data_IF_659434713437
#
_entry.id   IF_659434713437
#
_cell.length_a   1.000
_cell.length_b   1.000
_cell.length_c   1.000
_cell.angle_alpha   90.00
_cell.angle_beta   90.00
_cell.angle_gamma   90.00
#
_symmetry.space_group_name_H-M   'P 1'
#
loop_
_entity.id
_entity.type
_entity.pdbx_description
1 polymer ?
#
# COMPACT_ATOMS: atom_id res chain seq x y z
N UNK A 1 21.80 -5.78 10.54
CA UNK A 1 20.95 -5.17 9.80
C UNK A 1 21.81 -3.99 9.16
N UNK A 2 22.53 -3.23 10.09
CA UNK A 2 22.83 -1.99 10.48
C UNK A 2 23.88 -1.86 8.89
N UNK A 3 24.51 -2.88 8.87
CA UNK A 3 25.32 -3.05 8.04
C UNK A 3 25.10 -2.53 6.25
N UNK A 4 23.90 -2.83 6.22
CA UNK A 4 23.25 -2.91 4.61
C UNK A 4 23.04 -1.12 4.87
N UNK A 5 22.26 -0.53 5.45
CA UNK A 5 22.04 0.98 5.98
C UNK A 5 23.25 2.00 5.32
N UNK A 6 24.86 1.04 6.27
CA UNK A 6 26.22 1.84 5.74
C UNK A 6 26.47 1.57 4.66
N UNK A 7 25.98 0.71 3.73
CA UNK A 7 26.60 0.52 2.75
C UNK A 7 25.52 1.17 1.21
N UNK A 8 24.48 1.60 1.89
CA UNK A 8 22.90 1.18 0.96
C UNK A 8 22.37 2.08 1.84
N UNK A 9 22.16 3.66 1.10
CA UNK A 9 21.68 4.79 1.64
C UNK A 9 20.39 5.28 0.94
N UNK A 10 19.64 4.00 0.36
CA UNK A 10 17.85 4.13 -0.07
C UNK A 10 16.95 4.61 0.95
N UNK A 11 16.73 5.99 0.60
CA UNK A 11 15.63 6.33 1.78
C UNK A 11 14.48 7.09 0.80
N UNK A 12 12.83 6.98 1.28
CA UNK A 12 12.16 7.66 0.36
C UNK A 12 12.42 8.81 0.49
N UNK A 13 12.40 9.54 -0.51
CA UNK A 13 12.54 11.07 -0.92
C UNK A 13 11.63 12.11 0.27
N UNK A 14 12.35 12.88 0.36
CA UNK A 14 12.05 14.03 1.24
C UNK A 14 11.12 14.36 1.00
N UNK A 15 10.27 14.62 -0.29
CA UNK A 15 9.52 15.30 -0.79
C UNK A 15 7.95 14.54 -0.18
N UNK A 16 8.22 13.42 -0.51
CA UNK A 16 7.62 12.24 -0.58
C UNK A 16 6.79 11.90 0.82
N UNK A 17 7.99 11.73 1.81
CA UNK A 17 7.69 12.08 3.59
C UNK A 17 7.40 13.33 3.90
N UNK A 18 7.70 14.54 3.42
CA UNK A 18 6.57 15.59 3.48
C UNK A 18 5.30 15.58 3.28
N UNK A 19 4.65 15.24 2.04
CA UNK A 19 3.17 14.88 1.59
C UNK A 19 2.57 13.90 2.51
N UNK A 20 2.73 12.89 2.72
CA UNK A 20 2.71 11.71 3.98
C UNK A 20 2.47 12.41 5.42
N UNK A 21 3.58 13.24 5.65
CA UNK A 21 3.15 14.08 7.20
C UNK A 21 1.88 14.78 7.11
N UNK A 22 2.16 15.96 5.74
CA UNK A 22 1.25 17.03 5.13
C UNK A 22 -0.57 15.97 5.39
N UNK A 23 -0.73 14.91 4.74
CA UNK A 23 -1.75 14.23 4.90
C UNK A 23 -2.29 13.35 6.14
N UNK A 24 -1.08 13.10 6.94
CA UNK A 24 -1.08 12.91 7.99
C UNK A 24 -2.30 13.67 9.65
N UNK A 25 -1.79 14.79 9.21
CA UNK A 25 -1.96 16.03 9.69
C UNK A 25 -3.24 16.61 9.72
N UNK A 26 -3.41 16.79 8.09
CA UNK A 26 -4.93 17.05 7.42
C UNK A 26 -5.98 16.04 7.23
N UNK A 27 -5.81 14.84 8.01
CA UNK A 27 -7.09 13.63 8.53
C UNK A 27 -6.98 13.48 9.26
N UNK A 28 -5.87 13.96 10.50
CA UNK A 28 -5.94 13.50 12.04
C UNK A 28 -5.81 11.88 12.12
N UNK A 29 -4.31 11.16 11.40
CA UNK A 29 -4.47 10.26 11.39
C UNK A 29 -3.20 9.39 12.18
N UNK A 30 -2.45 10.81 12.93
CA UNK A 30 -1.56 10.12 14.48
C UNK A 30 -0.35 9.57 13.70
N UNK A 31 -0.23 9.31 12.71
CA UNK A 31 0.69 8.59 11.38
C UNK A 31 2.02 9.48 11.67
N UNK A 32 3.21 9.20 12.14
CA UNK A 32 4.36 10.12 11.57
C UNK A 32 5.04 8.84 10.33
N UNK A 33 5.90 10.30 9.23
CA UNK A 33 6.25 9.82 8.38
C UNK A 33 7.40 9.14 7.85
N UNK A 34 8.21 10.10 9.23
CA UNK A 34 9.31 9.41 9.17
C UNK A 34 9.68 8.14 9.89
N UNK A 35 8.64 6.92 10.58
CA UNK A 35 8.32 5.98 11.01
C UNK A 35 8.39 5.15 9.57
N UNK A 36 9.14 4.38 9.41
CA UNK A 36 8.80 3.13 8.09
C UNK A 36 7.44 2.57 8.30
N UNK A 37 6.75 1.92 9.33
CA UNK A 37 6.05 1.40 9.56
C UNK A 37 4.86 2.49 9.18
N UNK A 38 4.54 3.29 9.68
CA UNK A 38 3.84 4.62 9.19
C UNK A 38 3.50 4.99 8.21
N UNK A 39 4.99 5.17 7.94
CA UNK A 39 5.00 5.46 5.90
C UNK A 39 4.71 4.56 5.52
N UNK A 40 4.76 3.31 5.21
CA UNK A 40 3.81 2.59 4.48
C UNK A 40 2.11 2.56 4.70
N UNK A 41 1.60 2.88 5.94
CA UNK A 41 0.47 2.69 6.23
C UNK A 41 -0.22 4.20 5.54
N UNK A 42 0.66 5.13 5.77
CA UNK A 42 0.21 6.69 4.65
C UNK A 42 0.12 6.12 2.93
N UNK A 43 0.77 5.33 2.39
CA UNK A 43 1.16 4.91 0.79
C UNK A 43 -0.03 4.43 1.13
N UNK A 44 -0.42 3.58 1.97
CA UNK A 44 -2.15 2.73 1.74
C UNK A 44 -2.84 4.12 1.43
N UNK A 45 -2.93 4.48 2.56
CA UNK A 45 -3.69 5.53 2.74
C UNK A 45 -3.87 6.80 1.81
N UNK A 46 -2.95 6.75 1.03
CA UNK A 46 -2.77 7.63 -0.13
C UNK A 46 -3.61 6.97 -1.42
N UNK A 47 -3.47 5.56 -1.53
CA UNK A 47 -4.06 4.69 -2.49
C UNK A 47 -5.53 4.80 -2.49
N UNK A 48 -5.83 4.41 -1.28
CA UNK A 48 -7.36 4.80 -1.26
C UNK A 48 -8.46 5.92 -0.92
N UNK A 49 -7.12 6.72 -1.07
CA UNK A 49 -8.13 8.37 -1.17
C UNK A 49 -7.70 8.60 -2.80
N UNK A 50 -7.05 8.06 -3.64
CA UNK A 50 -6.90 8.07 -4.85
C UNK A 50 -8.11 7.10 -5.69
N UNK A 51 -8.64 6.39 -5.01
CA UNK A 51 -9.62 5.33 -4.76
C UNK A 51 -10.57 5.87 -4.67
N UNK A 52 -11.29 6.80 -3.71
CA UNK A 52 -12.31 7.14 -3.56
C UNK A 52 -12.55 8.52 -3.99
N UNK A 53 -11.65 9.31 -4.48
CA UNK A 53 -11.71 9.84 -6.03
C UNK A 53 -12.30 9.48 -6.90
N UNK A 54 -11.46 8.72 -7.17
CA UNK A 54 -12.07 7.70 -9.11
C UNK A 54 -13.61 7.34 -8.76
N UNK A 55 -14.07 6.65 -7.48
CA UNK A 55 -15.35 6.71 -7.60
C UNK A 55 -16.42 8.17 -7.71
N UNK A 56 -15.71 8.78 -6.76
CA UNK A 56 -16.62 10.17 -7.14
C UNK A 56 -16.71 11.21 -8.36
N UNK A 57 -15.47 11.14 -9.00
CA UNK A 57 -15.15 11.51 -10.16
C UNK A 57 -16.00 10.61 -11.02
N UNK A 58 -15.91 9.31 -10.86
CA UNK A 58 -17.01 9.00 -12.21
C UNK A 58 -18.04 8.87 -11.58
N UNK A 59 -18.34 8.94 -10.87
CA UNK A 59 -20.44 9.23 -10.34
C UNK A 59 -20.57 10.53 -11.27
N UNK A 60 -19.61 11.52 -11.16
CA UNK A 60 -20.00 13.05 -11.32
C UNK A 60 -20.25 12.93 -12.91
N UNK A 61 -18.85 12.26 -13.66
CA UNK A 61 -19.14 12.16 -15.16
C UNK A 61 -20.27 10.92 -15.43
N UNK A 62 -20.30 10.36 -14.94
CA UNK A 62 -21.67 9.73 -15.20
C UNK A 62 -23.16 10.30 -15.39
N UNK A 63 -23.87 10.94 -13.68
CA UNK A 63 -24.53 11.81 -13.66
C UNK A 63 -24.50 12.70 -15.03
N UNK A 64 -23.24 13.59 -15.34
CA UNK A 64 -23.42 14.90 -16.56
C UNK A 64 -23.80 14.20 -17.49
N UNK A 65 -23.42 12.99 -17.65
CA UNK A 65 -23.69 12.28 -19.55
C UNK A 65 -25.11 12.06 -19.46
N UNK A 66 -25.62 11.88 -18.22
CA UNK A 66 -27.31 11.74 -18.28
C UNK A 66 -28.27 12.06 -17.45
N UNK A 67 -27.58 13.59 -17.86
CA UNK A 67 -27.96 15.15 -16.75
C UNK A 67 -30.03 15.22 -17.55
N UNK A 68 -30.32 14.86 -18.79
CA UNK A 68 -31.34 15.33 -19.48
C UNK A 68 -32.40 14.32 -18.69
N UNK A 69 -31.99 12.78 -18.52
CA UNK A 69 -32.87 12.14 -17.59
C UNK A 69 -32.85 11.94 -16.25
N UNK A 70 -32.19 12.65 -15.34
CA UNK A 70 -31.26 12.04 -14.08
C UNK A 70 -32.48 12.34 -13.17
N UNK A 71 -33.21 13.51 -13.22
CA UNK A 71 -34.12 14.07 -12.75
C UNK A 71 -35.98 13.16 -12.84
N UNK A 72 -35.56 12.40 -13.62
CA UNK A 72 -36.69 11.74 -14.42
C UNK A 72 -36.86 10.11 -14.18
N UNK A 73 -35.47 9.32 -13.81
CA UNK A 73 -34.84 7.94 -13.52
C UNK A 73 -35.14 8.31 -11.80
N UNK A 74 -35.58 6.45 -11.27
CA UNK A 74 -35.53 6.31 -10.26
C UNK A 74 -33.91 6.40 -9.60
N UNK A 75 -34.10 6.03 -8.54
CA UNK A 75 -32.59 5.98 -7.66
C UNK A 75 -32.24 4.48 -7.89
N UNK A 76 -32.60 3.26 -8.25
CA UNK A 76 -32.29 1.93 -8.62
C UNK A 76 -31.59 2.36 -10.00
N UNK A 77 -32.63 2.89 -10.84
CA UNK A 77 -31.63 2.94 -12.21
C UNK A 77 -31.36 3.60 -12.14
N UNK A 78 -30.61 5.09 -11.72
CA UNK A 78 -29.39 5.53 -11.14
C UNK A 78 -28.07 4.90 -11.02
N UNK A 79 -28.34 3.94 -9.71
CA UNK A 79 -27.49 3.13 -9.24
C UNK A 79 -27.41 1.79 -10.30
N UNK A 80 -28.28 1.61 -10.83
CA UNK A 80 -27.55 0.67 -11.83
C UNK A 80 -26.73 0.69 -13.34
N UNK A 81 -27.64 2.38 -13.46
CA UNK A 81 -26.67 2.76 -14.73
C UNK A 81 -25.19 2.73 -14.02
N UNK A 82 -25.14 3.53 -13.04
CA UNK A 82 -23.71 3.90 -12.72
C UNK A 82 -22.66 2.05 -12.21
N UNK A 83 -23.19 1.53 -12.03
CA UNK A 83 -22.87 0.34 -11.84
C UNK A 83 -22.77 -0.60 -13.19
N UNK A 84 -23.07 -0.42 -13.91
CA UNK A 84 -23.00 -1.43 -15.28
C UNK A 84 -21.60 -0.21 -15.56
N UNK A 85 -21.42 1.22 -16.08
CA UNK A 85 -20.62 2.10 -16.44
C UNK A 85 -19.57 2.14 -15.64
N UNK A 86 -19.49 1.67 -14.33
CA UNK A 86 -18.20 1.69 -13.62
C UNK A 86 -17.84 0.11 -13.55
N UNK A 87 -18.21 -0.75 -13.76
CA UNK A 87 -17.93 -2.28 -13.41
C UNK A 87 -16.73 -2.83 -14.00
N UNK A 88 -16.59 -2.21 -15.48
CA UNK A 88 -15.09 -2.64 -15.75
C UNK A 88 -13.91 -1.82 -15.58
N UNK A 89 -14.08 -0.61 -15.28
CA UNK A 89 -13.12 0.34 -13.98
C UNK A 89 -13.09 0.06 -13.26
N UNK A 90 -13.31 0.32 -12.16
CA UNK A 90 -13.66 -0.24 -10.98
C UNK A 90 -12.67 -1.72 -10.77
N UNK A 91 -12.58 -2.16 -11.75
CA UNK A 91 -12.03 -3.85 -11.43
C UNK A 91 -10.56 -3.48 -11.87
N UNK A 92 -9.86 -2.52 -12.01
CA UNK A 92 -8.67 -2.22 -12.40
C UNK A 92 -7.82 -1.04 -11.28
N UNK A 93 -8.62 -0.68 -10.35
CA UNK A 93 -8.24 -0.28 -9.19
C UNK A 93 -7.56 -1.44 -8.24
N UNK A 94 -6.96 -0.91 -7.23
CA UNK A 94 -5.65 -1.72 -6.21
C UNK A 94 -7.23 -2.08 -5.32
N UNK A 95 -7.55 -3.26 -4.90
CA UNK A 95 -8.74 -3.59 -3.93
C UNK A 95 -8.17 -4.83 -2.94
N UNK A 96 -9.12 -5.18 -1.90
CA UNK A 96 -8.97 -6.60 -1.49
C UNK A 96 -10.12 -7.35 -1.36
N UNK A 97 -10.62 -8.16 -0.73
CA UNK A 97 -11.68 -8.76 -0.53
C UNK A 97 -11.56 -8.75 1.22
N UNK A 98 -12.64 -8.71 1.88
CA UNK A 98 -12.94 -8.55 2.92
C UNK A 98 -14.18 -9.08 3.94
N UNK A 99 -14.25 -10.72 4.02
CA UNK A 99 -15.90 -11.25 4.50
C UNK A 99 -16.69 -11.36 3.29
N UNK A 100 -16.11 -11.37 2.16
CA UNK A 100 -17.07 -11.13 0.59
C UNK A 100 -17.11 -9.93 0.37
N UNK A 101 -16.71 -8.95 1.37
CA UNK A 101 -16.98 -7.69 0.29
C UNK A 101 -15.69 -7.01 -0.25
N UNK A 102 -15.66 -5.94 -0.88
CA UNK A 102 -14.51 -5.29 -2.12
C UNK A 102 -14.26 -4.19 -1.06
N UNK A 103 -13.28 -4.20 -0.77
CA UNK A 103 -12.15 -2.69 0.14
C UNK A 103 -11.62 -2.65 -0.70
N UNK A 104 -12.48 -1.24 -1.41
CA UNK A 104 -11.54 -0.17 -1.90
C UNK A 104 -10.75 1.43 -1.27
N UNK A 105 -11.31 1.31 -0.54
CA UNK A 105 -10.75 2.57 0.86
C UNK A 105 -10.57 2.17 2.12
N UNK A 106 -9.27 1.00 2.31
CA UNK A 106 -9.42 0.82 3.51
C UNK A 106 -8.53 1.38 4.71
N UNK A 107 -9.36 2.80 4.84
CA UNK A 107 -10.02 3.38 5.76
C UNK A 107 -10.97 3.95 6.46
N UNK A 108 -12.29 3.48 5.40
CA UNK A 108 -13.68 2.93 6.00
C UNK A 108 -13.85 2.02 6.57
N UNK A 109 -14.85 1.36 6.91
CA UNK A 109 -15.63 0.00 6.84
C UNK A 109 -16.03 -0.37 6.09
N UNK A 110 -16.45 -1.58 6.30
CA UNK A 110 -17.10 -2.54 5.03
C UNK A 110 -17.80 -2.08 4.79
N UNK A 111 -18.86 -1.42 5.60
CA UNK A 111 -20.40 -0.80 5.28
C UNK A 111 -20.55 0.52 3.87
N UNK A 112 -19.45 1.46 4.53
CA UNK A 112 -18.90 2.45 3.45
C UNK A 112 -18.57 2.00 2.08
N UNK A 113 -17.39 0.59 2.14
CA UNK A 113 -16.99 0.36 1.27
C UNK A 113 -18.15 -0.49 0.18
N UNK A 114 -18.99 -0.96 0.71
CA UNK A 114 -19.85 -1.54 -0.21
C UNK A 114 -20.95 -0.66 -0.50
N UNK A 115 -21.12 0.65 0.12
CA UNK A 115 -21.89 1.89 -0.82
C UNK A 115 -20.91 2.18 -1.90
N UNK A 116 -19.92 2.38 -1.70
CA UNK A 116 -19.08 3.11 -2.74
C UNK A 116 -18.71 1.72 -4.20
N UNK A 117 -19.10 0.22 -3.29
CA UNK A 117 -18.58 -0.76 -4.50
C UNK A 117 -20.14 -0.55 -5.16
N UNK A 118 -21.24 -0.99 -4.62
CA UNK A 118 -22.54 -1.62 -4.98
C UNK A 118 -23.64 -0.19 -4.99
N UNK A 119 -23.61 0.93 -4.63
CA UNK A 119 -24.68 1.52 -3.93
C UNK A 119 -24.09 2.95 -4.41
N UNK A 120 -23.05 2.95 -5.28
CA UNK A 120 -22.47 4.44 -5.87
C UNK A 120 -23.35 5.62 -6.07
N UNK A 121 -24.69 5.61 -6.08
CA UNK A 121 -26.03 6.67 -6.36
C UNK A 121 -26.32 7.30 -4.68
N UNK A 122 -25.86 6.58 -3.88
CA UNK A 122 -26.11 7.30 -2.50
C UNK A 122 -25.11 8.56 -2.64
N UNK A 123 -23.91 9.01 -2.95
CA UNK A 123 -23.41 10.39 -3.19
C UNK A 123 -24.17 11.64 -3.56
N UNK A 124 -25.23 10.57 -4.22
CA UNK A 124 -26.83 12.24 -4.12
C UNK A 124 -27.19 12.72 -2.88
N UNK A 125 -27.35 11.79 -2.05
CA UNK A 125 -28.16 12.25 -0.94
C UNK A 125 -27.31 13.04 -0.13
N UNK A 126 -28.01 14.06 0.62
CA UNK A 126 -27.57 15.16 1.21
C UNK A 126 -26.72 14.80 2.50
N UNK A 127 -27.24 13.79 2.84
CA UNK A 127 -26.16 13.15 4.14
C UNK A 127 -24.99 12.24 3.93
N UNK A 128 -24.63 12.19 2.69
CA UNK A 128 -23.65 11.37 1.77
C UNK A 128 -22.78 12.43 1.21
N UNK A 129 -23.49 13.68 1.25
CA UNK A 129 -22.82 14.94 0.68
C UNK A 129 -21.76 15.37 1.70
N UNK A 130 -21.68 15.07 2.53
CA UNK A 130 -21.04 15.30 3.94
C UNK A 130 -19.60 14.03 4.23
N UNK A 131 -19.46 12.72 3.64
CA UNK A 131 -18.85 12.04 3.65
C UNK A 131 -17.79 12.48 2.11
N UNK A 132 -18.42 13.02 1.27
CA UNK A 132 -17.45 13.96 0.17
C UNK A 132 -16.68 14.56 0.46
N UNK A 133 -17.01 15.71 1.46
CA UNK A 133 -15.65 16.40 2.38
C UNK A 133 -14.84 16.49 3.35
N UNK A 134 -16.08 15.92 4.07
CA UNK A 134 -15.73 15.65 5.79
C UNK A 134 -16.13 14.00 6.25
N UNK A 135 -15.33 13.71 5.68
CA UNK A 135 -15.38 12.18 6.23
C UNK A 135 -14.00 11.45 7.38
N UNK A 136 -13.41 12.82 7.72
CA UNK A 136 -12.39 12.59 8.91
C UNK A 136 -12.96 11.35 10.25
N UNK A 137 -13.95 11.12 10.71
CA UNK A 137 -14.99 10.97 11.36
C UNK A 137 -15.29 9.50 11.05
N UNK A 138 -15.19 9.65 10.26
CA UNK A 138 -15.41 7.98 9.61
C UNK A 138 -13.96 7.38 9.04
N UNK A 139 -13.07 7.78 9.64
CA UNK A 139 -11.86 6.85 9.40
C UNK A 139 -11.16 6.04 10.29
N UNK A 140 -11.57 4.51 9.92
CA UNK A 140 -10.76 3.68 10.65
C UNK A 140 -9.41 3.57 10.48
N UNK A 141 -8.70 2.85 11.59
CA UNK A 141 -7.43 2.46 11.66
C UNK A 141 -7.45 1.25 10.10
N UNK A 142 -6.21 1.54 9.54
CA UNK A 142 -5.81 0.68 8.26
C UNK A 142 -5.48 -1.38 9.06
N UNK A 143 -5.45 -0.86 10.43
CA UNK A 143 -4.87 -2.03 10.82
C UNK A 143 -6.17 -3.14 11.19
N UNK A 144 -7.69 -3.00 10.87
CA UNK A 144 -8.76 -3.26 11.06
C UNK A 144 -8.98 -4.29 10.14
N UNK A 145 -7.99 -4.54 8.50
CA UNK A 145 -8.04 -5.11 7.59
C UNK A 145 -6.91 -5.93 7.78
N UNK A 146 -6.24 -5.91 9.16
CA UNK A 146 -4.86 -6.64 9.21
C UNK A 146 -3.49 -6.27 7.71
N UNK A 147 -3.04 -7.67 7.20
CA UNK A 147 -2.33 -7.16 6.41
C UNK A 147 -2.70 -6.76 4.92
N UNK A 148 -3.97 -7.56 4.46
CA UNK A 148 -4.61 -7.32 3.51
C UNK A 148 -4.59 -6.14 2.56
N UNK A 149 -3.78 -4.78 2.59
CA UNK A 149 -4.65 -3.87 1.84
C UNK A 149 -2.78 -3.89 1.18
N UNK A 150 -1.80 -4.45 2.16
CA UNK A 150 -0.50 -4.72 1.50
C UNK A 150 -0.39 -5.80 0.45
N UNK A 151 -1.13 -7.01 1.16
CA UNK A 151 -0.95 -8.14 -0.04
C UNK A 151 -1.60 -7.69 -1.44
N UNK A 152 -2.60 -7.03 -1.81
CA UNK A 152 -3.38 -6.33 -2.23
C UNK A 152 -2.13 -5.31 -3.22
N UNK A 153 -1.03 -5.18 -2.48
CA UNK A 153 -0.15 -4.10 -3.57
C UNK A 153 -1.06 -2.55 -3.04
N UNK A 154 -1.80 -2.32 -2.53
CA UNK A 154 -1.85 -0.97 -2.04
C UNK A 154 -0.93 -0.13 -1.51
N UNK A 155 0.03 -0.42 -1.03
CA UNK A 155 0.98 0.21 -0.57
C UNK A 155 2.03 0.77 -1.51
N UNK A 156 2.82 1.62 -1.47
CA UNK A 156 4.55 2.27 -2.47
C UNK A 156 5.06 0.63 -2.46
N UNK A 157 5.23 0.03 -1.53
CA UNK A 157 5.51 -1.36 -1.59
C UNK A 157 4.97 -2.52 -2.70
N UNK A 158 5.89 -3.36 -3.06
CA UNK A 158 4.95 -3.92 -4.02
C UNK A 158 5.37 -5.60 -2.32
N UNK A 159 4.03 -6.34 -2.91
CA UNK A 159 4.17 -7.61 -1.49
C UNK A 159 4.54 -8.64 -2.19
N UNK A 160 5.61 -9.58 -1.88
CA UNK A 160 6.53 -10.01 -2.77
C UNK A 160 5.82 -11.78 -2.32
N UNK A 161 5.98 -12.00 -1.21
CA UNK A 161 5.78 -13.42 -0.43
C UNK A 161 5.27 -12.78 0.84
N UNK A 162 4.32 -13.76 1.28
CA UNK A 162 3.76 -13.63 3.02
C UNK A 162 3.63 -15.10 3.79
N UNK A 163 4.00 -15.37 4.79
CA UNK A 163 3.13 -16.49 5.93
C UNK A 163 2.63 -15.45 6.74
N UNK A 164 1.93 -16.78 7.57
CA UNK A 164 1.08 -16.05 8.18
C UNK A 164 1.39 -15.23 9.53
N UNK A 165 2.63 -14.37 9.44
CA UNK A 165 3.51 -13.43 10.82
C UNK A 165 3.53 -12.43 10.21
N UNK A 166 4.49 -12.64 8.70
CA UNK A 166 5.10 -11.47 8.16
C UNK A 166 4.97 -11.15 6.75
N UNK A 167 5.07 -10.53 6.35
CA UNK A 167 5.03 -10.14 4.72
C UNK A 167 7.09 -9.69 4.49
N UNK A 168 6.89 -9.97 3.12
CA UNK A 168 7.80 -9.44 2.33
C UNK A 168 7.40 -8.31 1.28
N UNK A 169 7.51 -6.95 1.64
CA UNK A 169 7.23 -5.91 0.24
C UNK A 169 8.92 -5.69 -0.34
N UNK A 170 8.81 -5.09 -1.50
CA UNK A 170 9.52 -4.15 -2.20
C UNK A 170 9.23 -3.48 -2.67
N UNK A 171 10.05 -2.51 -1.96
CA UNK A 171 10.09 -0.82 -2.96
C UNK A 171 11.47 -0.66 -4.02
N UNK A 172 10.59 -0.79 -5.48
CA UNK A 172 11.14 -0.84 -6.81
C UNK A 172 12.02 0.62 -6.89
N UNK A 173 11.59 2.05 -6.43
CA UNK A 173 11.67 3.39 -6.63
C UNK A 173 12.91 3.19 -5.85
N UNK A 174 13.21 2.60 -4.44
CA UNK A 174 14.11 2.80 -3.94
C UNK A 174 15.09 1.52 -3.86
N UNK A 175 15.25 0.70 -4.39
CA UNK A 175 15.54 -0.87 -3.98
C UNK A 175 15.52 -1.05 -2.84
N UNK A 176 14.54 -1.62 -2.49
CA UNK A 176 14.37 -1.76 -0.39
C UNK A 176 13.41 -2.79 -0.04
N UNK A 177 13.95 -4.09 0.37
CA UNK A 177 12.93 -5.06 0.84
C UNK A 177 12.37 -4.03 2.33
N UNK A 178 10.83 -4.81 2.12
CA UNK A 178 10.87 -4.91 3.94
C UNK A 178 10.17 -6.11 4.44
N UNK A 179 10.44 -6.18 5.50
CA UNK A 179 9.96 -7.19 6.17
C UNK A 179 8.90 -6.98 7.33
N UNK A 180 8.08 -7.05 7.63
CA UNK A 180 7.06 -6.38 8.38
C UNK A 180 5.80 -7.12 9.21
N UNK A 181 5.14 -6.80 10.25
CA UNK A 181 3.98 -7.03 10.36
C UNK A 181 2.85 -5.98 11.00
N UNK A 182 1.68 -6.26 11.30
CA UNK A 182 1.37 -4.81 11.94
C UNK A 182 1.93 -3.95 13.01
N UNK A 183 2.85 -4.49 13.50
CA UNK A 183 3.78 -3.98 14.93
C UNK A 183 4.97 -3.54 14.07
N UNK A 184 6.03 -4.27 13.61
CA UNK A 184 6.90 -3.88 13.35
C UNK A 184 7.36 -4.04 11.87
N UNK A 185 8.04 -3.17 11.53
CA UNK A 185 8.75 -3.05 10.11
C UNK A 185 10.12 -3.04 10.00
N UNK A 186 11.24 -3.63 9.45
CA UNK A 186 12.59 -4.13 8.89
C UNK A 186 13.10 -3.38 7.50
N UNK A 187 13.31 -2.42 7.34
CA UNK A 187 14.20 -2.27 5.74
C UNK A 187 15.26 -2.85 5.43
N UNK A 188 15.48 -3.37 5.00
CA UNK A 188 16.68 -4.04 4.46
C UNK A 188 16.92 -3.30 2.50
N UNK A 189 18.23 -1.72 2.51
CA UNK A 189 18.27 -1.66 1.60
C UNK A 189 19.41 -2.23 0.90
N UNK A 190 19.33 -2.49 -0.40
CA UNK A 190 20.16 -3.10 -1.37
C UNK A 190 21.27 -2.50 -2.62
N UNK A 191 21.38 -2.72 -3.55
CA UNK A 191 22.10 -2.06 -4.53
C UNK A 191 20.80 -1.50 -5.32
N UNK A 192 21.29 -0.15 -5.74
CA UNK A 192 20.43 0.29 -6.52
C UNK A 192 20.49 -0.20 -8.20
N UNK A 193 19.80 -0.75 -8.37
CA UNK A 193 19.77 -1.53 -10.03
C UNK A 193 18.23 -1.49 -10.97
N UNK A 194 18.36 -1.45 -11.67
CA UNK A 194 16.63 -1.06 -12.24
C UNK A 194 16.25 -2.36 -12.84
N UNK A 195 17.00 -3.49 -13.09
CA UNK A 195 16.16 -4.61 -13.74
C UNK A 195 16.95 -6.23 -12.71
N UNK A 196 16.30 -6.24 -11.62
CA UNK A 196 16.20 -7.23 -10.64
C UNK A 196 14.51 -8.04 -11.32
N UNK A 197 15.17 -9.13 -11.96
CA UNK A 197 13.55 -10.39 -12.33
C UNK A 197 12.97 -10.30 -11.18
N UNK A 198 11.97 -10.15 -11.43
CA UNK A 198 10.90 -11.12 -10.50
C UNK A 198 11.14 -12.64 -9.92
N UNK A 199 11.79 -13.65 -10.45
CA UNK A 199 12.27 -14.38 -9.76
C UNK A 199 13.29 -14.07 -8.88
N UNK A 200 14.34 -13.69 -9.53
CA UNK A 200 15.38 -13.30 -8.28
C UNK A 200 14.58 -12.71 -6.95
N UNK A 201 14.02 -11.08 -7.08
CA UNK A 201 13.16 -10.99 -5.93
C UNK A 201 12.86 -11.81 -4.93
N UNK A 202 11.92 -12.67 -5.87
CA UNK A 202 11.07 -13.69 -5.10
C UNK A 202 12.17 -14.91 -4.42
N UNK A 203 12.87 -15.24 -4.60
CA UNK A 203 13.73 -16.40 -4.23
C UNK A 203 14.61 -15.48 -2.98
N UNK A 204 15.28 -14.24 -2.86
CA UNK A 204 15.40 -13.61 -2.14
C UNK A 204 14.30 -13.07 -0.45
N UNK A 205 13.15 -12.87 -1.09
CA UNK A 205 12.25 -12.58 -0.32
C UNK A 205 11.57 -13.91 0.14
N UNK A 206 11.82 -15.06 -0.32
CA UNK A 206 11.64 -16.13 0.52
C UNK A 206 12.84 -16.94 1.45
N UNK A 207 13.66 -16.63 1.28
CA UNK A 207 14.70 -16.55 2.19
C UNK A 207 14.73 -15.71 3.52
N UNK A 208 14.56 -14.58 3.08
CA UNK A 208 14.05 -13.36 4.15
C UNK A 208 12.69 -13.91 5.06
N UNK A 209 12.21 -14.51 4.80
CA UNK A 209 10.94 -14.99 5.46
C UNK A 209 11.39 -16.14 6.72
N UNK A 210 12.61 -16.86 6.28
CA UNK A 210 13.07 -17.93 6.99
C UNK A 210 14.32 -17.26 7.59
N UNK A 211 15.19 -16.69 7.41
CA UNK A 211 15.85 -15.55 8.31
C UNK A 211 16.73 -14.68 7.81
N UNK A 212 17.42 -13.66 8.40
CA UNK A 212 18.14 -12.64 7.92
C UNK A 212 19.52 -13.37 7.45
N UNK A 213 20.18 -14.01 8.15
CA UNK A 213 21.25 -14.98 7.39
C UNK A 213 21.15 -15.70 5.92
N UNK A 214 19.96 -16.24 5.33
CA UNK A 214 19.83 -16.57 4.44
C UNK A 214 19.56 -15.62 3.45
N UNK A 215 19.02 -14.79 3.95
CA UNK A 215 18.75 -13.40 2.84
C UNK A 215 19.84 -12.45 2.22
N UNK A 216 20.95 -12.82 3.15
CA UNK A 216 22.01 -11.90 2.92
C UNK A 216 23.01 -12.83 2.11
N UNK A 217 22.72 -14.35 2.54
CA UNK A 217 23.56 -15.01 1.32
C UNK A 217 23.04 -14.87 0.16
N UNK A 218 21.35 -14.97 0.16
CA UNK A 218 21.10 -14.71 -1.25
C UNK A 218 21.25 -13.33 -2.21
N UNK A 219 21.38 -12.49 -1.02
CA UNK A 219 21.63 -10.79 -1.82
C UNK A 219 23.35 -10.86 -2.21
N UNK A 220 24.09 -11.63 -1.96
CA UNK A 220 25.45 -12.53 -2.54
C UNK A 220 25.66 -13.07 -3.27
N UNK A 221 24.74 -14.01 -3.25
CA UNK A 221 24.36 -14.58 -4.57
C UNK A 221 23.90 -14.06 -5.86
N UNK A 222 22.83 -13.35 -5.88
CA UNK A 222 22.58 -12.36 -6.60
C UNK A 222 23.10 -11.13 -7.23
N UNK A 223 24.60 -11.01 -6.64
CA UNK A 223 25.10 -9.59 -6.73
C UNK A 223 24.02 -8.39 -6.78
N UNK A 224 23.56 -8.17 -5.19
CA UNK A 224 22.72 -7.21 -5.02
C UNK A 224 22.93 -6.20 -3.94
N UNK A 225 24.67 -6.50 -3.22
CA UNK A 225 25.07 -5.65 -2.36
C UNK A 225 26.36 -5.25 -2.40
N UNK A 226 26.43 -4.01 -2.23
CA UNK A 226 27.50 -3.53 -2.31
C UNK A 226 29.21 -4.24 -2.41
N UNK A 227 29.94 -4.30 -3.08
CA UNK A 227 31.47 -5.33 -3.47
C UNK A 227 32.15 -4.77 -1.76
N UNK A 228 32.49 -4.00 -1.24
CA UNK A 228 32.72 -3.39 -0.15
C UNK A 228 32.01 -3.85 1.14
N UNK A 229 30.40 -4.10 0.76
CA UNK A 229 29.47 -4.49 1.96
C UNK A 229 29.84 -5.70 2.18
N UNK A 230 30.02 -6.75 0.56
CA UNK A 230 30.12 -8.09 0.77
C UNK A 230 31.67 -8.64 1.46
N UNK A 231 32.44 -8.01 1.62
CA UNK A 231 34.29 -8.36 1.97
C UNK A 231 33.93 -7.76 3.54
N UNK A 232 32.97 -7.07 3.72
CA UNK A 232 32.94 -6.70 5.49
C UNK A 232 32.16 -7.61 5.80
N UNK A 233 31.41 -8.05 5.69
CA UNK A 233 30.61 -9.54 5.64
C UNK A 233 30.73 -10.92 6.07
N UNK A 234 31.65 -11.01 5.00
CA UNK A 234 32.53 -12.13 5.07
C UNK A 234 33.93 -12.34 6.39
N UNK A 235 34.07 -10.95 6.40
CA UNK A 235 35.05 -10.59 7.52
C UNK A 235 34.75 -10.73 9.24
N UNK A 236 33.08 -10.33 9.01
CA UNK A 236 32.48 -10.28 10.29
C UNK A 236 32.50 -12.19 10.22
N UNK A 237 32.16 -12.51 9.77
CA UNK A 237 31.46 -14.18 9.84
C UNK A 237 32.59 -14.68 10.13
N UNK A 238 33.66 -14.91 9.85
CA UNK A 238 35.34 -14.99 9.99
C UNK A 238 35.93 -15.22 11.38
N UNK A 239 35.07 -14.05 11.88
CA UNK A 239 35.30 -13.37 13.40
C UNK A 239 34.41 -13.78 14.25
N UNK A 240 33.26 -14.65 13.85
CA UNK A 240 32.57 -15.45 14.88
C UNK A 240 31.48 -14.07 15.23
N UNK A 241 31.52 -13.18 14.97
CA UNK A 241 30.59 -11.89 15.17
C UNK A 241 29.31 -11.71 14.37
N UNK A 242 28.22 -11.75 15.35
CA UNK A 242 26.90 -11.88 14.51
C UNK A 242 26.79 -10.84 13.32
N UNK A 243 25.94 -10.37 12.81
CA UNK A 243 26.05 -9.20 11.50
C UNK A 243 24.17 -8.64 12.54
N UNK A 244 25.04 -7.73 13.04
CA UNK A 244 24.18 -6.55 13.90
C UNK A 244 23.81 -5.77 13.57
#
# INVERSE_FOLDING_TARGET
>A
MKILHKYHKQNIDRKVLKHYQEMSDEYGLKLKSKNTLDALKLSVFETALLNKKFFENKFEEIRNQNIDMWDIISFNERNFIIKCDIASLKIKQKHFKNDGENIYIPFFDKLLNKLYDDETAILELPQFFKLYKDFKDKIISIDSYGLKPYIANMSRAKCIVHNEEYLVLYDEEISCFYKMNLKECTRYPILESKDYSAETLLKCSKSLLISDDQFIDSLIEYEMLNPKCVKKINKLREKGKGLE
#
